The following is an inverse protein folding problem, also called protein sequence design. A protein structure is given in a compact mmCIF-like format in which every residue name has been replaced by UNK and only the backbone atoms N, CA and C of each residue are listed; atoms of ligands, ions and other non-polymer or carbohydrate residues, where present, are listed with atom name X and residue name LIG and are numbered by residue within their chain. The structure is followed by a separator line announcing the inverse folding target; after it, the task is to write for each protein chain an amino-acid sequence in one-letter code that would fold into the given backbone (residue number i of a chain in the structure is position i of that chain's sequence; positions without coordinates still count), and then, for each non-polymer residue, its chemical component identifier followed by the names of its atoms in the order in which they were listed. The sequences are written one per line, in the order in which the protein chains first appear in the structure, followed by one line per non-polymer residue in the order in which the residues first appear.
data_IF_682157052315
#
_entry.id   IF_682157052315
#
_cell.length_a   1.000
_cell.length_b   1.000
_cell.length_c   1.000
_cell.angle_alpha   90.00
_cell.angle_beta   90.00
_cell.angle_gamma   90.00
#
_symmetry.space_group_name_H-M   'P 1'
#
loop_
_entity.id
_entity.type
_entity.pdbx_description
1 polymer ?
#
# COMPACT_ATOMS: atom_id res chain seq x y z
N UNK A 1 -9.89 -1.97 10.89
CA UNK A 1 -8.99 -3.16 9.89
C UNK A 1 -8.41 -2.52 9.58
N UNK A 2 -7.44 -2.79 8.81
CA UNK A 2 -6.42 -2.30 7.70
C UNK A 2 -6.26 -1.88 6.68
N UNK A 3 -7.55 -2.54 6.17
CA UNK A 3 -8.16 -1.87 4.77
C UNK A 3 -8.92 -1.35 4.63
N UNK A 4 -9.51 -0.36 5.77
CA UNK A 4 -10.20 0.44 6.28
C UNK A 4 -9.22 2.00 5.80
N UNK A 5 -7.99 1.79 6.71
CA UNK A 5 -7.08 2.84 7.15
C UNK A 5 -6.72 2.79 5.33
N UNK A 6 -6.44 1.76 4.87
CA UNK A 6 -5.54 1.65 3.56
C UNK A 6 -6.66 2.89 2.71
N UNK A 7 -7.77 2.18 2.27
CA UNK A 7 -8.74 2.98 1.91
C UNK A 7 -9.27 4.45 1.71
N UNK A 8 -8.76 5.00 3.29
CA UNK A 8 -9.29 6.59 3.50
C UNK A 8 -8.04 6.83 3.00
N UNK A 9 -6.73 6.51 3.20
CA UNK A 9 -5.32 6.93 2.50
C UNK A 9 -5.21 7.54 1.53
N UNK A 10 -5.52 6.06 0.74
CA UNK A 10 -5.92 6.28 -1.10
C UNK A 10 -6.84 7.00 -1.51
N UNK A 11 -7.82 7.19 -0.57
CA UNK A 11 -8.84 8.39 -1.05
C UNK A 11 -8.40 10.11 -1.26
N UNK A 12 -7.75 10.33 -0.13
CA UNK A 12 -7.40 11.51 0.60
C UNK A 12 -6.20 12.16 -0.14
N UNK A 13 -5.27 10.76 -0.21
CA UNK A 13 -4.01 11.15 -0.63
C UNK A 13 -3.71 11.30 -1.99
N UNK A 14 -4.74 10.12 -2.70
CA UNK A 14 -4.24 10.24 -4.54
C UNK A 14 -5.92 10.95 -5.07
N UNK A 15 -6.53 9.65 -4.81
CA UNK A 15 -7.64 9.94 -5.71
C UNK A 15 -8.36 11.25 -5.68
N UNK A 16 -9.08 11.75 -4.41
CA UNK A 16 -9.17 13.24 -4.00
C UNK A 16 -8.40 14.61 -4.87
N UNK A 17 -7.09 14.36 -4.94
CA UNK A 17 -6.07 15.76 -5.42
C UNK A 17 -5.69 15.47 -6.79
N UNK A 18 -6.05 14.26 -7.34
CA UNK A 18 -5.87 14.24 -9.29
C UNK A 18 -6.96 13.58 -9.75
N UNK A 19 -7.29 14.82 -10.42
CA UNK A 19 -8.35 14.92 -11.66
C UNK A 19 -7.61 13.80 -12.92
N UNK A 20 -8.07 12.67 -12.66
CA UNK A 20 -7.65 12.05 -14.08
C UNK A 20 -8.42 12.00 -14.98
N UNK A 21 -8.18 12.21 -16.25
CA UNK A 21 -8.82 12.12 -17.56
C UNK A 21 -9.17 11.13 -18.32
N UNK A 22 -8.02 9.57 -17.73
CA UNK A 22 -9.03 8.50 -17.69
C UNK A 22 -8.68 7.68 -16.42
N UNK A 23 -9.38 6.36 -17.24
CA UNK A 23 -8.99 5.41 -15.87
C UNK A 23 -8.13 4.56 -16.73
N UNK A 24 -7.08 5.03 -17.59
CA UNK A 24 -6.01 4.40 -17.53
C UNK A 24 -4.56 4.91 -16.70
N UNK A 25 -5.09 6.49 -16.66
CA UNK A 25 -4.43 7.86 -16.04
C UNK A 25 -4.38 6.85 -14.18
N UNK A 26 -5.74 7.03 -13.57
CA UNK A 26 -5.63 6.78 -13.04
C UNK A 26 -5.30 5.20 -12.04
N UNK A 27 -5.19 4.50 -13.26
CA UNK A 27 -4.83 3.13 -12.75
C UNK A 27 -3.21 3.31 -12.33
N UNK A 28 -2.22 3.93 -13.47
CA UNK A 28 -1.01 4.65 -13.77
C UNK A 28 -0.88 5.01 -11.74
N UNK A 29 -0.99 6.45 -11.92
CA UNK A 29 -1.37 6.75 -10.60
C UNK A 29 -1.57 5.83 -8.97
N UNK A 30 -2.86 5.10 -9.57
CA UNK A 30 -2.92 4.35 -8.38
C UNK A 30 -1.95 3.22 -7.87
N UNK A 31 -1.60 2.61 -9.05
CA UNK A 31 -0.26 1.80 -9.11
C UNK A 31 1.20 2.93 -8.52
N UNK A 32 1.12 3.99 -8.76
CA UNK A 32 2.63 4.12 -8.49
C UNK A 32 2.18 4.54 -6.73
N UNK A 33 1.04 5.15 -6.68
CA UNK A 33 0.61 5.40 -5.24
C UNK A 33 0.96 4.37 -4.49
N UNK A 34 0.36 3.22 -5.11
CA UNK A 34 0.25 1.83 -3.68
C UNK A 34 1.80 1.09 -4.15
N UNK A 35 2.64 1.71 -4.69
CA UNK A 35 4.27 1.15 -4.68
C UNK A 35 4.91 1.91 -3.72
N UNK A 36 4.47 3.49 -3.76
CA UNK A 36 5.05 4.01 -2.78
C UNK A 36 4.62 4.12 -1.55
N UNK A 37 3.30 3.73 -1.21
CA UNK A 37 3.09 3.06 0.10
C UNK A 37 3.25 2.18 0.81
N UNK A 38 3.58 1.16 0.08
CA UNK A 38 3.74 -0.60 0.24
C UNK A 38 5.42 -0.67 1.01
N UNK A 39 5.99 0.19 0.01
CA UNK A 39 7.50 0.49 -0.12
C UNK A 39 8.27 1.77 0.23
N UNK A 40 7.70 2.59 0.90
CA UNK A 40 8.43 3.83 1.26
C UNK A 40 7.73 4.58 2.31
N UNK A 41 6.91 3.88 2.79
CA UNK A 41 5.69 4.50 3.60
C UNK A 41 5.84 4.36 5.00
N UNK A 42 7.22 4.71 6.19
CA UNK A 42 6.90 3.80 7.65
C UNK A 42 5.51 4.06 8.21
N UNK A 43 5.01 3.08 8.86
CA UNK A 43 4.03 3.04 9.49
C UNK A 43 4.13 3.04 11.53
N UNK A 44 3.71 3.83 12.28
CA UNK A 44 4.34 3.65 13.28
C UNK A 44 3.05 2.69 14.07
N UNK A 45 1.75 2.67 13.34
CA UNK A 45 1.22 1.31 14.27
C UNK A 45 2.34 -0.49 13.69
N UNK A 46 2.96 -0.16 12.72
CA UNK A 46 3.73 -1.47 12.29
C UNK A 46 5.14 -1.20 12.91
N UNK A 47 5.59 -0.33 13.82
CA UNK A 47 6.88 -0.20 14.61
C UNK A 47 7.94 0.61 13.43
N UNK A 48 7.19 1.58 12.59
CA UNK A 48 7.53 2.16 11.61
C UNK A 48 8.22 1.58 10.41
N UNK A 49 8.01 0.49 10.06
CA UNK A 49 8.01 -0.44 9.48
C UNK A 49 7.23 -0.20 8.06
N UNK A 50 7.45 -0.52 6.90
CA UNK A 50 6.67 -0.35 5.46
C UNK A 50 5.93 -1.30 5.10
N UNK A 51 4.92 -1.46 4.56
CA UNK A 51 3.93 -2.67 4.91
C UNK A 51 4.24 -4.03 3.95
N UNK A 52 5.36 -3.48 3.28
CA UNK A 52 6.12 -4.44 2.72
C UNK A 52 6.94 -5.44 3.60
N UNK A 53 7.97 -4.46 4.30
CA UNK A 53 8.92 -5.07 5.38
C UNK A 53 8.21 -5.60 6.33
N UNK A 54 7.12 -4.97 6.94
CA UNK A 54 6.07 -5.96 8.22
C UNK A 54 5.99 -7.40 7.16
N UNK A 55 5.07 -7.41 6.23
CA UNK A 55 4.51 -8.77 5.49
C UNK A 55 5.95 -9.53 5.36
N UNK A 56 6.95 -9.29 4.77
CA UNK A 56 7.71 -10.16 4.59
C UNK A 56 8.73 -10.65 6.14
N UNK A 57 8.84 -10.02 6.86
CA UNK A 57 9.04 -10.22 8.24
C UNK A 57 8.30 -11.36 9.11
N UNK A 58 6.50 -11.04 8.70
CA UNK A 58 5.70 -12.03 9.23
C UNK A 58 5.32 -13.01 8.22
N UNK A 59 6.18 -13.21 6.74
CA UNK A 59 5.61 -14.63 6.44
C UNK A 59 5.90 -15.73 6.81
N UNK A 60 4.68 -16.55 7.24
CA UNK A 60 4.68 -17.64 7.60
C UNK A 60 5.88 -18.28 6.68
N UNK A 61 6.96 -19.05 7.33
CA UNK A 61 8.30 -19.59 6.45
C UNK A 61 6.90 -21.19 5.46
N UNK A 62 7.03 -20.87 4.61
CA UNK A 62 5.93 -22.02 3.60
C UNK A 62 6.74 -23.40 4.19
N UNK A 63 6.05 -24.31 5.08
CA UNK A 63 6.54 -25.48 5.37
C UNK A 63 6.72 -25.90 3.91
N UNK A 64 8.05 -26.22 3.90
CA UNK A 64 8.61 -27.24 2.41
C UNK A 64 7.83 -28.32 2.92
N UNK A 65 6.74 -28.42 1.30
CA UNK A 65 6.46 -29.78 1.39
C UNK A 65 7.62 -30.62 1.35
N UNK A 66 7.64 -31.27 2.44
CA UNK A 66 8.90 -33.07 2.58
C UNK A 66 7.88 -33.57 1.59
#
# INVERSE_FOLDING_TARGET
MFVERLWKSVKYEEVYLHAYDSVCDAKQGLEEYFMFYNQNRPHTALDDKTPNEFYFDNLPAMQKAG
#
